data_IF_497716665030
#
_entry.id   IF_497716665030
#
_cell.length_a   1.000
_cell.length_b   1.000
_cell.length_c   1.000
_cell.angle_alpha   90.00
_cell.angle_beta   90.00
_cell.angle_gamma   90.00
#
_symmetry.space_group_name_H-M   'P 1'
#
loop_
_entity.id
_entity.type
_entity.pdbx_description
1 polymer ?
#
# COMPACT_ATOMS: atom_id res chain seq x y z
N UNK A 1 34.49 -59.28 -36.62
CA UNK A 1 35.47 -57.69 -35.32
C UNK A 1 33.90 -57.31 -35.40
N UNK A 2 33.51 -56.86 -33.92
CA UNK A 2 32.27 -56.55 -33.83
C UNK A 2 32.77 -55.24 -33.50
N UNK A 3 32.05 -54.09 -34.40
CA UNK A 3 32.50 -52.81 -34.29
C UNK A 3 31.21 -52.73 -32.97
N UNK A 4 31.58 -52.38 -31.49
CA UNK A 4 30.86 -51.38 -30.99
C UNK A 4 30.60 -50.38 -31.05
N UNK A 5 29.33 -49.92 -31.77
CA UNK A 5 28.72 -48.44 -31.44
C UNK A 5 28.37 -48.27 -30.24
N UNK A 6 29.40 -47.93 -29.47
CA UNK A 6 28.85 -46.69 -28.39
C UNK A 6 28.37 -45.64 -28.53
N UNK A 7 27.13 -45.83 -29.05
CA UNK A 7 26.25 -44.36 -28.91
C UNK A 7 26.03 -44.00 -27.81
N UNK A 8 27.27 -43.20 -27.72
CA UNK A 8 27.00 -42.47 -26.04
C UNK A 8 25.80 -41.34 -26.36
N UNK A 9 24.56 -42.14 -25.75
CA UNK A 9 23.66 -40.87 -25.73
C UNK A 9 24.09 -40.30 -25.04
N UNK A 10 24.81 -39.09 -25.03
CA UNK A 10 24.65 -37.89 -24.15
C UNK A 10 23.31 -37.40 -23.91
N UNK A 11 22.49 -37.79 -23.34
CA UNK A 11 21.17 -37.33 -22.79
C UNK A 11 21.63 -35.91 -22.58
N UNK A 12 21.51 -34.61 -23.00
CA UNK A 12 21.24 -33.27 -23.05
C UNK A 12 20.16 -33.24 -21.81
N UNK A 13 20.67 -33.73 -20.96
CA UNK A 13 19.27 -32.76 -19.94
C UNK A 13 19.50 -31.40 -20.26
N UNK A 14 18.68 -31.01 -21.09
CA UNK A 14 18.68 -29.48 -21.00
C UNK A 14 17.68 -29.12 -19.83
N UNK A 15 18.55 -28.99 -18.90
CA UNK A 15 18.15 -27.56 -17.58
C UNK A 15 17.58 -26.45 -18.07
N UNK A 16 16.35 -26.79 -18.97
CA UNK A 16 15.65 -24.95 -19.03
C UNK A 16 15.81 -24.39 -17.46
N UNK A 17 17.00 -23.82 -17.47
CA UNK A 17 16.72 -22.87 -16.77
C UNK A 17 15.86 -21.83 -17.40
N UNK A 18 14.93 -22.05 -16.56
CA UNK A 18 13.86 -20.32 -16.63
C UNK A 18 14.79 -19.75 -16.08
N UNK A 19 15.61 -18.72 -17.05
CA UNK A 19 15.93 -17.33 -16.24
C UNK A 19 14.45 -16.83 -15.77
N UNK A 20 14.64 -16.67 -14.66
CA UNK A 20 14.02 -16.08 -13.79
C UNK A 20 13.40 -14.70 -14.23
N UNK A 21 12.64 -13.72 -14.57
CA UNK A 21 12.00 -12.78 -15.03
C UNK A 21 12.12 -12.36 -13.98
N UNK A 22 13.45 -10.84 -13.76
CA UNK A 22 13.87 -10.39 -12.66
C UNK A 22 12.47 -8.96 -12.71
N UNK A 23 11.78 -8.76 -11.60
CA UNK A 23 11.19 -8.36 -11.42
C UNK A 23 10.50 -7.66 -9.78
N UNK A 24 10.50 -6.56 -9.21
CA UNK A 24 9.70 -6.30 -7.95
C UNK A 24 8.29 -6.46 -8.33
N UNK A 25 8.55 -7.25 -7.22
CA UNK A 25 6.70 -7.71 -7.00
C UNK A 25 6.09 -6.68 -5.37
N UNK A 26 4.86 -5.90 -5.33
CA UNK A 26 4.58 -5.33 -4.07
C UNK A 26 2.93 -6.28 -3.22
N UNK A 27 3.43 -6.53 -2.11
CA UNK A 27 2.35 -7.32 -1.41
C UNK A 27 2.10 -6.48 -0.09
N UNK A 28 0.74 -5.54 -0.31
CA UNK A 28 0.32 -4.91 0.83
C UNK A 28 -0.31 -6.31 2.11
N UNK A 29 -0.10 -5.76 2.92
CA UNK A 29 -0.97 -6.98 4.19
C UNK A 29 -2.51 -6.39 3.94
N UNK A 30 -2.64 -4.98 3.76
CA UNK A 30 -4.24 -4.54 3.59
C UNK A 30 -3.81 -4.01 2.43
N UNK A 31 -4.68 -3.65 1.47
CA UNK A 31 -4.78 -2.40 0.85
C UNK A 31 -5.83 -1.19 1.02
N UNK A 32 -7.15 -1.70 2.42
CA UNK A 32 -7.89 -0.75 3.28
C UNK A 32 -7.90 -0.38 4.49
N UNK A 33 -7.45 0.54 5.14
CA UNK A 33 -7.61 0.97 6.40
C UNK A 33 -8.22 1.74 6.75
N UNK A 34 -9.33 1.06 7.32
CA UNK A 34 -10.65 1.79 8.38
C UNK A 34 -10.33 2.33 9.26
N UNK A 35 -10.63 3.61 9.45
CA UNK A 35 -10.00 4.49 10.86
C UNK A 35 -10.80 4.27 11.30
N UNK A 36 -11.82 3.63 11.40
CA UNK A 36 -13.17 3.66 12.65
C UNK A 36 -14.20 4.78 12.67
N UNK A 37 -14.21 5.67 14.01
CA UNK A 37 -14.67 6.93 14.58
C UNK A 37 -12.96 7.52 14.62
N UNK A 38 -13.05 8.56 13.99
CA UNK A 38 -11.81 9.28 14.69
C UNK A 38 -12.43 10.81 15.24
N UNK A 39 -12.04 10.87 16.44
CA UNK A 39 -11.86 12.37 17.25
C UNK A 39 -11.76 13.48 16.25
N UNK A 40 -11.98 14.63 16.32
CA UNK A 40 -11.65 15.90 15.81
C UNK A 40 -10.42 16.18 16.70
N UNK A 41 -9.53 16.28 15.35
CA UNK A 41 -7.71 16.90 16.16
C UNK A 41 -7.34 15.73 16.33
N UNK A 42 -7.92 14.19 16.41
CA UNK A 42 -7.43 13.25 16.62
C UNK A 42 -5.76 12.33 15.78
N UNK A 43 -5.46 11.51 16.05
CA UNK A 43 -4.39 10.97 15.69
C UNK A 43 -4.89 10.22 13.95
N UNK A 44 -4.56 11.35 12.97
CA UNK A 44 -4.65 10.63 11.71
C UNK A 44 -3.70 9.99 10.88
N UNK A 45 -2.67 9.30 11.38
CA UNK A 45 -1.82 8.80 10.66
C UNK A 45 -2.22 7.35 10.81
N UNK A 46 -1.94 6.49 9.75
CA UNK A 46 -2.08 5.34 9.67
C UNK A 46 -0.82 4.44 8.74
N UNK A 47 -0.77 3.16 8.40
CA UNK A 47 0.75 2.91 7.67
C UNK A 47 0.20 1.66 7.17
N UNK A 48 0.39 1.50 5.75
CA UNK A 48 0.25 0.62 4.88
C UNK A 48 1.63 0.01 5.42
N UNK A 49 1.38 -1.17 5.79
CA UNK A 49 2.59 -2.24 5.30
C UNK A 49 2.50 -2.68 4.38
N UNK A 50 4.08 -3.02 3.48
CA UNK A 50 4.02 -3.96 2.32
C UNK A 50 5.46 -4.88 2.70
N UNK A 51 5.26 -5.78 1.36
CA UNK A 51 6.53 -6.29 1.21
C UNK A 51 6.90 -6.51 -0.32
N UNK A 52 8.12 -6.84 -0.15
CA UNK A 52 8.78 -6.44 -1.79
C UNK A 52 8.73 -8.37 -1.76
N UNK A 53 7.73 -9.11 -2.28
CA UNK A 53 7.75 -10.71 -2.96
C UNK A 53 8.55 -11.09 -4.24
N UNK A 54 9.26 -10.33 -5.31
CA UNK A 54 10.00 -10.23 -6.04
C UNK A 54 11.03 -10.30 -5.99
N UNK A 55 11.84 -10.36 -6.82
CA UNK A 55 13.41 -10.25 -7.06
C UNK A 55 14.37 -9.35 -7.53
N UNK A 56 13.49 -8.59 -7.62
CA UNK A 56 14.44 -7.35 -7.69
C UNK A 56 14.18 -6.08 -6.70
N UNK A 57 15.18 -5.17 -6.25
CA UNK A 57 14.49 -3.87 -5.41
C UNK A 57 13.22 -3.31 -6.00
N UNK A 58 12.41 -3.19 -5.54
CA UNK A 58 11.34 -2.62 -5.25
C UNK A 58 11.43 -0.94 -4.94
N UNK A 59 11.16 -0.18 -5.81
CA UNK A 59 11.91 1.37 -5.95
C UNK A 59 10.02 2.21 -5.90
N UNK A 60 9.95 2.36 -4.84
CA UNK A 60 8.66 3.77 -5.12
C UNK A 60 8.64 4.91 -5.17
N UNK A 61 8.53 5.13 -6.36
CA UNK A 61 8.62 6.36 -7.29
C UNK A 61 7.85 7.24 -7.17
N UNK A 62 6.92 7.47 -6.72
CA UNK A 62 5.63 8.43 -6.41
C UNK A 62 4.48 7.57 -5.42
N UNK A 63 3.57 8.49 -4.58
CA UNK A 63 2.62 7.91 -4.04
C UNK A 63 1.91 9.76 -3.83
N UNK A 64 0.17 9.09 -4.27
CA UNK A 64 -0.74 10.63 -4.30
C UNK A 64 -1.85 10.20 -3.67
N UNK A 65 -2.49 11.36 -3.58
CA UNK A 65 -3.76 11.57 -3.09
C UNK A 65 -4.47 12.57 -3.82
N UNK A 66 -5.48 12.66 -3.76
CA UNK A 66 -6.01 13.80 -5.06
C UNK A 66 -7.05 14.83 -3.80
N UNK A 67 -6.97 14.43 -2.61
CA UNK A 67 -7.30 15.58 -1.72
C UNK A 67 -6.32 15.87 -1.11
N UNK A 68 -5.58 17.37 -0.79
CA UNK A 68 -4.64 17.63 -0.03
C UNK A 68 -5.39 17.78 1.68
N UNK A 69 -6.30 17.09 1.88
CA UNK A 69 -6.78 16.31 3.24
C UNK A 69 -5.62 15.26 3.36
N UNK A 70 -5.01 14.29 2.77
CA UNK A 70 -4.53 12.80 2.82
C UNK A 70 -2.85 13.63 1.81
N UNK A 71 -1.98 13.13 2.89
CA UNK A 71 -1.03 13.32 2.75
C UNK A 71 0.01 12.12 3.03
N UNK A 72 0.19 11.01 1.59
CA UNK A 72 0.97 9.94 1.61
C UNK A 72 2.09 10.41 1.88
N UNK A 73 2.97 9.71 2.63
CA UNK A 73 4.75 9.57 2.53
C UNK A 73 5.35 8.44 2.20
N UNK A 74 6.06 8.25 0.92
CA UNK A 74 6.88 7.22 0.56
C UNK A 74 8.19 6.71 1.03
N UNK A 75 8.59 5.92 1.07
CA UNK A 75 9.90 5.31 1.91
C UNK A 75 10.60 5.52 1.02
N UNK A 76 11.83 5.96 1.88
CA UNK A 76 13.13 6.70 1.17
C UNK A 76 13.99 5.29 0.89
N UNK A 77 14.20 5.52 -0.26
CA UNK A 77 14.98 4.86 -0.97
C UNK A 77 14.73 2.97 -1.42
N UNK A 78 15.36 1.93 -2.26
CA UNK A 78 14.75 1.10 -2.70
C UNK A 78 14.68 -0.35 -1.60
N UNK A 79 13.49 -1.05 -1.68
CA UNK A 79 13.14 -1.95 -0.46
C UNK A 79 13.73 -3.16 -1.31
N UNK A 80 14.15 -4.14 -0.65
CA UNK A 80 15.18 -5.12 -1.49
C UNK A 80 14.53 -6.59 -1.35
N UNK A 81 15.00 -7.79 -2.59
CA UNK A 81 13.83 -8.33 -2.00
C UNK A 81 13.59 -9.13 -0.61
N UNK A 82 12.24 -9.36 -0.50
CA UNK A 82 11.86 -9.75 0.81
C UNK A 82 12.09 -9.17 2.07
N UNK A 83 12.41 -7.90 1.97
CA UNK A 83 12.12 -6.74 2.94
C UNK A 83 10.51 -5.77 2.71
N UNK A 84 10.74 -5.75 3.81
CA UNK A 84 9.07 -4.89 4.02
C UNK A 84 9.66 -3.56 4.23
N UNK A 85 8.78 -2.35 4.09
CA UNK A 85 8.43 -1.17 4.66
C UNK A 85 7.38 -0.81 4.28
N UNK A 86 6.79 0.53 4.76
CA UNK A 86 5.35 0.78 4.87
C UNK A 86 5.40 2.42 4.23
N UNK A 87 4.13 2.11 3.87
CA UNK A 87 2.89 3.91 3.33
C UNK A 87 2.79 4.32 4.27
N UNK A 88 3.27 5.63 4.84
CA UNK A 88 2.30 6.67 5.83
C UNK A 88 1.24 7.25 5.07
N UNK A 89 0.21 7.41 5.58
CA UNK A 89 -0.82 8.44 5.02
C UNK A 89 -1.13 8.90 6.52
N UNK A 90 -1.16 10.15 6.52
CA UNK A 90 -1.29 10.97 7.07
C UNK A 90 -2.34 11.99 6.80
N UNK A 91 -3.92 11.57 7.94
CA UNK A 91 -5.42 12.50 6.85
C UNK A 91 -5.27 13.71 8.08
N UNK A 92 -5.96 14.52 7.56
CA UNK A 92 -6.26 16.04 8.43
C UNK A 92 -7.44 15.55 9.23
N UNK A 93 -7.75 15.70 10.64
CA UNK A 93 -8.90 15.17 11.43
C UNK A 93 -9.01 16.38 12.15
N UNK A 94 -8.33 17.73 11.79
CA UNK A 94 -9.13 18.99 11.72
C UNK A 94 -9.73 19.78 11.02
N UNK A 95 -10.63 18.98 10.45
CA UNK A 95 -11.58 19.33 9.24
C UNK A 95 -12.59 19.30 9.67
N UNK A 96 -13.88 19.55 8.82
CA UNK A 96 -15.53 19.24 9.30
C UNK A 96 -15.89 17.71 9.22
N UNK A 97 -16.74 17.29 9.84
CA UNK A 97 -16.75 16.08 10.31
C UNK A 97 -17.72 15.37 9.04
N UNK A 98 -17.26 14.08 9.09
CA UNK A 98 -18.16 13.24 7.64
C UNK A 98 -17.36 12.27 7.44
N UNK A 99 -17.82 11.52 6.54
CA UNK A 99 -17.20 9.93 6.46
C UNK A 99 -15.67 10.15 5.77
N UNK A 100 -14.62 9.27 5.70
CA UNK A 100 -13.22 9.30 5.30
C UNK A 100 -13.31 8.39 4.61
N UNK A 101 -13.26 8.72 3.11
CA UNK A 101 -13.02 7.89 1.83
C UNK A 101 -11.72 8.29 0.95
N UNK A 102 -10.85 8.27 0.96
CA UNK A 102 -9.37 8.43 0.20
C UNK A 102 -8.95 7.51 -0.50
N UNK A 103 -8.55 7.49 -1.65
CA UNK A 103 -7.46 6.93 -2.30
C UNK A 103 -5.95 7.52 -2.41
N UNK A 104 -5.18 6.62 -2.05
CA UNK A 104 -3.97 6.47 -2.34
C UNK A 104 -3.33 6.28 -3.66
N UNK A 105 -2.65 6.67 -4.56
CA UNK A 105 -2.61 5.62 -6.00
C UNK A 105 -0.76 5.60 -5.23
N UNK A 106 -0.14 4.23 -5.65
CA UNK A 106 1.07 3.95 -5.23
C UNK A 106 1.89 3.75 -6.83
N UNK A 107 2.53 4.67 -7.63
CA UNK A 107 3.61 4.29 -8.37
C UNK A 107 4.94 3.85 -7.84
N UNK A 108 4.99 2.26 -8.78
CA UNK A 108 6.49 1.66 -8.31
C UNK A 108 7.08 0.81 -9.78
N UNK A 109 8.01 0.54 -9.09
CA UNK A 109 8.41 0.09 -10.54
C UNK A 109 8.17 -1.94 -10.64
N UNK A 110 6.84 -1.67 -9.32
CA UNK A 110 6.47 -3.46 -9.55
C UNK A 110 4.94 -3.59 -10.24
N UNK A 111 4.80 -4.61 -10.71
CA UNK A 111 3.16 -4.95 -11.39
C UNK A 111 2.61 -5.60 -10.23
N UNK A 112 1.12 -5.06 -10.42
CA UNK A 112 0.40 -4.23 -11.61
C UNK A 112 0.86 -2.49 -10.99
N UNK A 113 0.85 -1.84 -11.98
CA UNK A 113 1.13 -0.73 -11.55
C UNK A 113 -0.05 0.46 -12.31
N UNK A 114 -0.45 1.36 -11.53
CA UNK A 114 -0.15 1.86 -10.42
C UNK A 114 -0.89 0.87 -9.42
N UNK A 115 -0.65 1.04 -7.78
CA UNK A 115 -1.33 0.40 -7.14
C UNK A 115 -2.73 1.34 -6.16
N UNK A 116 -3.96 0.96 -5.92
CA UNK A 116 -4.69 1.45 -5.00
C UNK A 116 -4.77 1.37 -3.66
N UNK A 117 -4.67 2.14 -2.72
CA UNK A 117 -4.37 1.96 -1.38
C UNK A 117 -6.09 3.04 -1.08
N UNK A 118 -6.91 2.29 -0.22
CA UNK A 118 -7.73 3.60 0.40
C UNK A 118 -8.21 3.47 2.10
N UNK A 119 -8.34 4.37 2.43
CA UNK A 119 -8.83 5.02 3.71
C UNK A 119 -10.55 5.45 3.64
N UNK A 120 -10.69 4.26 4.90
CA UNK A 120 -12.19 4.71 5.19
C UNK A 120 -12.51 4.93 6.75
N UNK A 121 -13.46 5.58 6.83
CA UNK A 121 -14.01 6.31 8.88
C UNK A 121 -14.87 6.78 8.65
N UNK A 122 -15.19 7.18 9.76
CA UNK A 122 -15.99 8.84 10.44
C UNK A 122 -15.00 9.66 11.04
N UNK A 123 -15.18 11.02 10.35
CA UNK A 123 -14.70 11.71 11.57
C UNK A 123 -15.38 12.49 12.22
N UNK A 124 -15.64 12.22 13.68
CA UNK A 124 -16.07 12.70 14.58
C UNK A 124 -16.10 14.46 14.39
N UNK A 125 -17.74 14.89 14.61
CA UNK A 125 -17.53 16.17 14.63
C UNK A 125 -17.16 17.21 16.34
N UNK A 126 -16.33 18.21 16.07
CA UNK A 126 -15.99 18.86 17.68
C UNK A 126 -16.49 18.60 18.16
N UNK A 127 -15.70 18.53 19.71
CA UNK A 127 -17.09 18.92 20.67
C UNK A 127 -18.14 19.68 21.34
N UNK A 128 -17.04 20.73 20.94
CA UNK A 128 -17.93 22.14 21.09
C UNK A 128 -19.35 22.11 20.12
N UNK A 129 -19.07 21.45 18.96
CA UNK A 129 -20.47 21.54 17.80
C UNK A 129 -21.26 20.05 18.66
N UNK A 130 -20.84 19.02 18.95
CA UNK A 130 -21.63 18.42 19.52
C UNK A 130 -22.38 18.47 20.52
N UNK A 131 -21.64 19.62 21.45
CA UNK A 131 -22.66 20.04 22.78
C UNK A 131 -23.98 21.36 22.35
N UNK A 132 -23.85 21.71 21.57
CA UNK A 132 -24.14 22.67 20.38
C UNK A 132 -25.47 22.27 19.96
N UNK A 133 -25.41 21.03 19.38
CA UNK A 133 -26.18 20.91 19.36
C UNK A 133 -27.08 19.37 20.29
N UNK A 134 -26.45 19.19 20.94
CA UNK A 134 -27.39 18.47 22.16
C UNK A 134 -28.35 19.40 23.10
N UNK A 135 -27.09 20.93 22.71
CA UNK A 135 -27.94 22.06 23.94
C UNK A 135 -28.97 23.24 22.80
N UNK A 136 -28.75 22.49 21.53
CA UNK A 136 -29.76 23.34 20.99
C UNK A 136 -30.44 23.66 21.07
N UNK A 137 -31.64 25.42 20.64
CA UNK A 137 -32.14 26.35 21.50
C UNK A 137 -33.93 24.68 21.49
N UNK A 138 -33.53 24.33 23.06
CA UNK A 138 -35.55 23.83 22.72
C UNK A 138 -36.33 24.72 22.96
N UNK A 139 -36.46 25.29 21.97
CA UNK A 139 -37.61 26.12 21.71
C UNK A 139 -38.27 26.12 22.69
N UNK A 140 -39.34 25.78 23.58
CA UNK A 140 -40.15 26.48 24.16
C UNK A 140 -41.07 27.49 23.21
#
# INVERSE_FOLDING_TARGET
>A
MKKFAILLFVGLLGFAVKAQEKKAEIKFETDVIDYGEVAHGGDGVRSFKFTNTGNEPLIISRVYSTCGCTVPKKPEGPIAPGESGVIEVKYDTNRAAGPIRKTITVYSNASPEPYSLKIKGTLLPEKGAMEKEKSGPING
#
